data_IF_158561593107
#
_entry.id   IF_158561593107
#
_cell.length_a   1.000
_cell.length_b   1.000
_cell.length_c   1.000
_cell.angle_alpha   90.00
_cell.angle_beta   90.00
_cell.angle_gamma   90.00
#
_symmetry.space_group_name_H-M   'P 1'
#
loop_
_entity.id
_entity.type
_entity.pdbx_description
1 polymer ?
#
# COMPACT_ATOMS: atom_id res chain seq x y z
N UNK A 1 -8.42 -7.60 3.30
CA UNK A 1 -9.59 -6.53 3.66
C UNK A 1 -9.27 -5.47 2.62
N UNK A 2 -8.22 -4.84 1.63
CA UNK A 2 -8.53 -3.69 0.93
C UNK A 2 -9.37 -4.16 0.01
N UNK A 3 -9.38 -5.29 -0.71
CA UNK A 3 -10.05 -5.64 -1.55
C UNK A 3 -11.81 -5.25 -1.69
N UNK A 4 -12.07 -6.11 -0.06
CA UNK A 4 -13.20 -6.44 0.68
C UNK A 4 -13.93 -4.22 0.86
N UNK A 5 -12.88 -3.45 1.05
CA UNK A 5 -13.18 -2.15 1.24
C UNK A 5 -12.96 -1.41 0.11
N UNK A 6 -12.30 -1.73 -1.44
CA UNK A 6 -12.75 -1.69 -2.59
C UNK A 6 -13.90 -1.67 -2.68
N UNK A 7 -14.44 -3.12 -2.75
CA UNK A 7 -15.86 -3.60 -3.37
C UNK A 7 -16.98 -2.83 -2.52
N UNK A 8 -16.96 -2.35 -1.34
CA UNK A 8 -18.28 -1.78 -0.80
C UNK A 8 -17.95 -0.36 -1.15
N UNK A 9 -16.88 0.48 -1.59
CA UNK A 9 -16.77 1.72 -2.11
C UNK A 9 -17.23 1.42 -3.39
N UNK A 10 -17.15 0.67 -4.07
CA UNK A 10 -17.79 0.71 -5.55
C UNK A 10 -18.78 0.72 -5.80
N UNK A 11 -19.74 -0.94 -4.88
CA UNK A 11 -21.17 -0.48 -4.22
C UNK A 11 -21.53 0.45 -4.22
N UNK A 12 -20.83 1.84 -3.51
CA UNK A 12 -21.63 2.82 -2.92
C UNK A 12 -21.32 3.98 -4.47
N UNK A 13 -21.16 3.36 -5.16
CA UNK A 13 -20.74 4.74 -6.53
C UNK A 13 -19.17 5.60 -6.25
N UNK A 14 -18.46 5.22 -5.25
CA UNK A 14 -17.02 5.77 -5.96
C UNK A 14 -16.01 5.18 -6.22
N UNK A 15 -15.41 5.89 -7.07
CA UNK A 15 -14.16 5.32 -8.01
C UNK A 15 -12.74 5.11 -6.75
N UNK A 16 -12.72 3.97 -7.14
CA UNK A 16 -11.56 3.51 -6.33
C UNK A 16 -10.47 2.58 -7.34
N UNK A 17 -9.19 2.59 -6.12
CA UNK A 17 -8.01 1.89 -6.88
C UNK A 17 -7.03 1.37 -5.98
N UNK A 18 -7.05 -0.45 -6.00
CA UNK A 18 -5.89 -0.93 -5.00
C UNK A 18 -4.35 -0.31 -5.91
N UNK A 19 -3.53 -0.18 -5.19
CA UNK A 19 -2.04 -0.59 -5.06
C UNK A 19 -1.38 -1.48 -4.39
N UNK A 20 -0.94 -2.12 -4.91
CA UNK A 20 -0.50 -3.21 -3.88
C UNK A 20 0.71 -3.91 -4.88
N UNK A 21 1.62 -4.57 -4.16
CA UNK A 21 2.70 -5.64 -4.86
C UNK A 21 2.98 -6.25 -5.74
N UNK A 22 1.49 -6.56 -6.88
CA UNK A 22 1.52 -6.95 -7.91
C UNK A 22 1.05 -6.46 -8.79
N UNK A 23 0.63 -5.26 -8.46
CA UNK A 23 0.37 -4.38 -9.82
C UNK A 23 1.61 -3.32 -9.83
N UNK A 24 2.17 -3.20 -8.25
CA UNK A 24 3.63 -2.08 -8.29
C UNK A 24 4.76 -2.59 -8.88
N UNK A 25 4.82 -3.71 -7.88
CA UNK A 25 6.60 -4.88 -8.04
C UNK A 25 6.49 -5.15 -9.71
N UNK A 26 5.37 -5.07 -10.46
CA UNK A 26 6.29 -6.02 -11.81
C UNK A 26 5.83 -4.91 -12.68
N UNK A 27 5.65 -3.68 -12.43
CA UNK A 27 5.75 -2.69 -13.52
C UNK A 27 6.35 -1.65 -13.07
N UNK A 28 6.00 -0.47 -11.99
CA UNK A 28 6.82 0.75 -11.69
C UNK A 28 8.07 0.67 -10.97
N UNK A 29 8.19 -0.89 -10.00
CA UNK A 29 8.68 -0.30 -9.27
C UNK A 29 9.66 -2.11 -9.44
N UNK A 30 9.76 -2.81 -10.63
CA UNK A 30 10.26 -3.66 -10.99
C UNK A 30 11.95 -3.70 -10.79
N UNK A 31 12.29 -2.51 -10.99
CA UNK A 31 14.07 -2.22 -10.64
C UNK A 31 14.25 -2.34 -9.33
N UNK A 32 13.50 -2.77 -8.28
CA UNK A 32 13.52 -2.06 -6.83
C UNK A 32 13.43 -3.95 -6.09
N UNK A 33 14.85 -4.40 -4.95
CA UNK A 33 14.75 -5.58 -4.77
C UNK A 33 14.37 -5.32 -3.08
N UNK A 34 14.54 -5.75 -2.59
CA UNK A 34 14.49 -5.88 -0.93
C UNK A 34 15.28 -5.37 -0.04
N UNK A 35 16.16 -4.82 -0.62
CA UNK A 35 17.14 -3.78 0.65
C UNK A 35 16.53 -3.07 1.21
N UNK A 36 16.97 -2.32 2.72
CA UNK A 36 15.94 -1.43 3.12
C UNK A 36 16.02 -0.07 1.62
N UNK A 37 17.29 0.23 1.39
CA UNK A 37 17.06 1.28 0.49
C UNK A 37 15.74 1.87 -0.68
N UNK A 38 16.25 -0.05 -1.75
CA UNK A 38 14.61 0.13 -2.22
C UNK A 38 12.92 -0.45 -1.60
N UNK A 39 13.09 -0.85 -0.43
CA UNK A 39 12.30 -0.58 0.42
C UNK A 39 11.52 0.93 0.36
N UNK A 40 12.27 1.51 1.02
CA UNK A 40 12.40 3.05 1.39
C UNK A 40 11.95 4.09 -0.25
N UNK A 41 12.32 3.42 -1.61
CA UNK A 41 12.32 3.94 -2.51
C UNK A 41 10.96 3.19 -3.35
N UNK A 42 10.60 2.41 -2.45
CA UNK A 42 9.63 1.67 -3.55
C UNK A 42 8.00 2.39 -2.45
N UNK A 43 8.44 2.54 -1.39
CA UNK A 43 7.23 3.23 -0.33
C UNK A 43 7.35 4.70 -0.89
N UNK A 44 8.27 5.28 -0.85
CA UNK A 44 8.29 6.81 -1.46
C UNK A 44 7.52 6.76 -3.15
N UNK A 45 7.85 5.70 -4.25
CA UNK A 45 7.86 6.00 -5.65
C UNK A 45 5.92 5.78 -5.40
N UNK A 46 5.46 4.76 -4.19
CA UNK A 46 4.02 4.45 -3.99
C UNK A 46 3.13 5.70 -3.59
N UNK A 47 3.78 6.91 -2.43
CA UNK A 47 3.24 7.18 -1.96
C UNK A 47 3.09 8.49 -3.20
N UNK A 48 3.74 8.88 -3.91
CA UNK A 48 4.09 9.91 -5.34
C UNK A 48 2.24 9.54 -5.77
N UNK A 49 2.76 8.29 -6.39
CA UNK A 49 1.28 7.79 -7.07
C UNK A 49 0.09 7.67 -6.49
N UNK A 50 -0.08 7.17 -5.25
CA UNK A 50 -1.26 7.33 -4.16
C UNK A 50 -2.15 8.93 -4.32
N UNK A 51 -0.93 10.14 -4.13
CA UNK A 51 -1.30 11.22 -4.23
C UNK A 51 -1.98 11.67 -5.30
N UNK A 52 -1.31 11.47 -6.62
CA UNK A 52 -1.52 11.75 -7.89
C UNK A 52 -2.91 11.11 -8.08
N UNK A 53 -3.09 9.72 -7.60
CA UNK A 53 -4.80 9.63 -7.39
C UNK A 53 -5.78 10.18 -6.73
N UNK A 54 -5.47 10.32 -5.46
CA UNK A 54 -5.96 11.22 -4.24
C UNK A 54 -6.17 12.73 -5.14
N UNK A 55 -5.41 13.46 -6.36
CA UNK A 55 -5.67 14.41 -6.40
C UNK A 55 -6.71 14.44 -7.87
N UNK A 56 -6.51 12.88 -8.66
CA UNK A 56 -7.72 12.94 -9.43
C UNK A 56 -9.38 12.67 -8.91
N UNK A 57 -9.37 12.48 -7.70
CA UNK A 57 -10.64 12.04 -7.12
C UNK A 57 -10.91 11.00 -6.82
N UNK A 58 -9.42 9.93 -6.97
CA UNK A 58 -9.98 8.72 -6.70
C UNK A 58 -9.43 8.15 -5.67
N UNK A 59 -10.06 7.31 -4.62
CA UNK A 59 -10.00 6.55 -3.22
C UNK A 59 -8.94 5.66 -3.54
N UNK A 60 -7.55 5.80 -3.04
CA UNK A 60 -6.90 4.73 -3.39
C UNK A 60 -6.13 3.92 -1.95
N UNK A 61 -6.46 2.44 -2.38
CA UNK A 61 -5.82 2.03 -1.18
C UNK A 61 -4.42 1.22 -1.05
N UNK A 62 -3.46 1.40 -0.41
CA UNK A 62 -2.24 0.99 -0.77
C UNK A 62 -1.88 -0.37 0.49
N UNK A 63 -1.83 -1.43 -0.11
CA UNK A 63 -1.73 -2.37 0.46
C UNK A 63 -0.31 -2.99 0.75
N UNK A 64 0.84 -2.79 1.18
CA UNK A 64 2.17 -2.41 1.39
C UNK A 64 2.34 -2.78 2.54
N UNK A 65 3.74 -4.14 2.59
CA UNK A 65 4.72 -3.81 4.28
C UNK A 65 5.46 -2.65 4.11
N UNK A 66 5.01 -1.77 4.95
CA UNK A 66 5.82 -0.55 5.50
C UNK A 66 6.32 -0.73 6.49
N UNK A 67 7.29 -1.46 6.86
CA UNK A 67 7.94 -1.82 7.96
C UNK A 67 8.19 -0.32 9.06
N UNK A 68 9.05 0.73 8.47
CA UNK A 68 9.82 1.32 8.87
C UNK A 68 8.21 3.04 9.11
N UNK A 69 8.73 3.62 10.16
CA UNK A 69 7.98 4.71 11.01
C UNK A 69 7.96 5.87 9.51
N UNK A 70 9.13 6.06 9.06
CA UNK A 70 9.95 7.19 8.23
C UNK A 70 9.26 7.40 7.37
N UNK A 71 8.88 6.29 6.88
CA UNK A 71 8.62 6.00 5.44
C UNK A 71 7.05 6.18 5.38
N UNK A 72 6.46 5.71 6.54
CA UNK A 72 4.99 5.86 6.47
C UNK A 72 4.61 7.47 6.61
N UNK A 73 5.44 8.12 7.28
CA UNK A 73 5.52 9.70 7.59
C UNK A 73 5.61 10.19 6.44
N UNK A 74 6.45 9.99 5.55
CA UNK A 74 6.60 10.22 4.19
C UNK A 74 5.82 10.57 3.62
N UNK A 75 5.06 9.44 2.95
CA UNK A 75 3.87 9.13 2.39
C UNK A 75 2.90 9.72 3.03
N UNK A 76 2.32 9.75 4.24
CA UNK A 76 1.45 10.74 4.85
C UNK A 76 1.88 12.21 4.60
N UNK A 77 2.87 12.90 4.40
CA UNK A 77 3.06 14.50 4.51
C UNK A 77 3.45 14.86 2.68
N UNK A 78 3.14 13.64 2.13
CA UNK A 78 2.03 13.50 0.49
C UNK A 78 0.68 14.43 0.08
N UNK A 79 0.23 13.62 1.14
CA UNK A 79 -1.61 13.84 0.80
C UNK A 79 -1.76 15.22 2.07
N UNK A 80 -3.05 15.79 1.84
CA UNK A 80 -3.71 17.03 1.90
C UNK A 80 -4.27 16.46 3.49
N UNK A 81 -4.39 17.09 4.32
CA UNK A 81 -5.01 16.87 5.64
C UNK A 81 -6.22 16.29 5.93
N UNK A 82 -6.18 15.13 5.95
CA UNK A 82 -7.75 14.11 6.18
C UNK A 82 -7.61 13.72 4.84
N UNK A 83 -6.99 13.56 4.00
CA UNK A 83 -6.97 12.83 2.99
C UNK A 83 -5.89 11.39 2.97
N UNK A 84 -5.43 11.45 4.61
CA UNK A 84 -4.39 9.97 4.13
C UNK A 84 -4.58 9.15 5.49
N UNK A 85 -5.43 8.27 5.87
CA UNK A 85 -6.01 7.09 6.48
C UNK A 85 -4.31 6.19 7.08
N UNK A 86 -4.20 6.07 8.01
CA UNK A 86 -3.53 4.27 8.25
C UNK A 86 -3.95 3.78 8.82
N UNK A 87 -3.78 2.54 8.05
CA UNK A 87 -4.29 1.25 8.72
C UNK A 87 -3.45 0.49 9.18
N UNK A 88 -3.43 0.06 10.61
CA UNK A 88 -2.07 -0.98 10.89
C UNK A 88 -3.08 -2.16 11.05
N UNK A 89 -2.90 -3.06 9.91
CA UNK A 89 -3.12 -4.80 10.23
C UNK A 89 -2.62 -5.84 10.76
N UNK A 90 -2.82 -5.48 12.44
CA UNK A 90 -2.35 -6.06 13.32
C UNK A 90 -2.65 -7.61 13.43
N UNK A 91 -1.24 -8.56 13.24
CA UNK A 91 -1.58 -9.98 13.51
C UNK A 91 -0.45 -10.15 13.55
N UNK A 92 -0.41 -11.71 14.31
CA UNK A 92 0.96 -12.42 15.12
C UNK A 92 1.61 -12.92 13.95
N UNK A 93 3.42 -13.02 13.78
CA UNK A 93 4.01 -13.41 13.02
C UNK A 93 3.66 -14.96 12.81
N UNK A 94 3.02 -16.01 13.94
CA UNK A 94 2.91 -17.22 14.07
C UNK A 94 1.85 -17.08 12.98
N UNK A 95 0.68 -16.25 12.60
CA UNK A 95 -0.79 -16.81 12.07
C UNK A 95 -0.29 -16.27 10.78
N UNK A 96 0.40 -15.46 10.38
CA UNK A 96 0.91 -15.27 9.14
C UNK A 96 1.55 -16.23 8.48
N UNK A 97 2.94 -16.88 9.37
CA UNK A 97 3.20 -17.84 8.96
C UNK A 97 2.50 -19.20 8.38
N UNK A 98 2.16 -19.17 9.47
CA UNK A 98 0.34 -20.10 9.27
C UNK A 98 -0.18 -20.37 7.69
N UNK A 99 -0.40 -18.59 7.61
CA UNK A 99 -1.22 -18.70 6.65
C UNK A 99 -1.12 -18.99 5.16
N UNK A 100 0.53 -18.75 5.00
CA UNK A 100 1.43 -18.31 4.25
C UNK A 100 0.94 -18.79 3.09
N UNK A 101 0.19 -17.74 2.37
CA UNK A 101 -0.83 -18.10 0.62
C UNK A 101 0.16 -17.90 -0.50
N UNK A 102 1.85 -17.50 -0.36
CA UNK A 102 2.35 -17.03 -1.22
C UNK A 102 3.81 -17.94 -1.27
N UNK A 103 3.79 -18.66 0.21
CA UNK A 103 5.12 -19.43 0.28
C UNK A 103 6.38 -18.80 0.88
N UNK A 104 6.10 -17.61 1.01
CA UNK A 104 7.64 -16.47 0.76
C UNK A 104 8.09 -16.70 2.76
N UNK A 105 7.48 -17.53 3.89
CA UNK A 105 7.79 -17.27 4.91
C UNK A 105 8.44 -18.83 5.03
N UNK A 106 8.50 -19.35 4.36
CA UNK A 106 9.71 -20.62 4.19
C UNK A 106 10.57 -20.60 3.67
#
# INVERSE_FOLDING_TARGET
>A
MATEVEKRLYEKGYITFILDGDNIRHSLNRDLGFSPEDREENIRRIGEVANLFSQAGIINMTAFISPYRADRKKARDLAKEGEFIEIFCRCSLEVCERRDMKGLYK
#
